data_IF_073505272659
#
_entry.id   IF_073505272659
#
_cell.length_a   1.000
_cell.length_b   1.000
_cell.length_c   1.000
_cell.angle_alpha   90.00
_cell.angle_beta   90.00
_cell.angle_gamma   90.00
#
_symmetry.space_group_name_H-M   'P 1'
#
loop_
_entity.id
_entity.type
_entity.pdbx_description
1 polymer ?
#
# COMPACT_ATOMS: atom_id res chain seq x y z
N UNK A 1 8.39 0.97 15.57
CA UNK A 1 7.03 0.79 14.24
C UNK A 1 7.55 -0.24 13.35
N UNK A 2 6.52 -1.64 12.77
CA UNK A 2 6.87 -2.12 11.92
C UNK A 2 6.41 -1.80 10.69
N UNK A 3 6.98 -1.47 9.60
CA UNK A 3 6.34 -1.63 8.28
C UNK A 3 5.28 -2.07 7.74
N UNK A 4 4.28 -1.90 7.46
CA UNK A 4 2.89 -2.41 7.06
C UNK A 4 3.04 -2.79 6.20
N UNK A 5 3.04 -4.41 5.53
CA UNK A 5 3.54 -4.65 4.17
C UNK A 5 2.50 -4.63 3.14
N UNK A 6 3.43 -3.99 2.03
CA UNK A 6 2.55 -3.33 1.13
C UNK A 6 1.34 -4.34 0.37
N UNK A 7 0.53 -5.38 0.30
CA UNK A 7 0.14 -6.10 -0.11
C UNK A 7 -1.33 -6.23 1.04
N UNK A 8 -1.46 -5.79 2.17
CA UNK A 8 -2.25 -5.23 2.78
C UNK A 8 -3.19 -4.36 2.06
N UNK A 9 -5.08 -4.98 2.14
CA UNK A 9 -5.68 -4.79 1.57
C UNK A 9 -6.63 -3.64 1.77
N UNK A 10 -6.05 -3.40 3.23
CA UNK A 10 -6.42 -2.59 4.42
C UNK A 10 -5.68 -1.28 4.21
N UNK A 11 -4.36 -0.91 3.57
CA UNK A 11 -3.85 -0.27 3.09
C UNK A 11 -3.26 0.14 1.43
N UNK A 12 -2.77 0.89 1.30
CA UNK A 12 -2.53 1.88 -0.22
C UNK A 12 -0.55 1.54 0.10
N UNK A 13 -0.05 0.67 -1.83
CA UNK A 13 1.26 1.08 -1.57
C UNK A 13 1.92 2.35 -1.70
N UNK A 14 3.37 2.14 -1.46
CA UNK A 14 3.84 3.86 -2.08
C UNK A 14 3.85 3.13 -3.73
N UNK A 15 3.69 4.72 -4.25
CA UNK A 15 4.25 4.84 -5.33
C UNK A 15 5.90 4.31 -6.45
N UNK A 16 6.86 4.28 -4.84
CA UNK A 16 7.95 3.38 -5.27
C UNK A 16 8.69 3.88 -3.89
N UNK A 17 9.52 2.23 -3.42
CA UNK A 17 10.46 2.30 -2.40
C UNK A 17 11.63 2.70 -2.36
N UNK A 18 12.14 3.85 -1.62
CA UNK A 18 13.53 3.76 -2.24
C UNK A 18 14.48 3.70 -1.17
N UNK A 19 14.13 3.36 -0.01
CA UNK A 19 14.42 2.40 0.99
C UNK A 19 14.75 3.46 2.41
N UNK A 20 15.38 2.75 3.40
CA UNK A 20 15.68 3.62 4.84
C UNK A 20 16.47 5.20 4.12
N UNK A 21 15.68 6.30 4.91
CA UNK A 21 16.12 7.94 4.60
C UNK A 21 15.71 8.95 6.31
N UNK A 22 16.22 10.21 5.97
CA UNK A 22 15.16 11.02 6.86
C UNK A 22 15.41 11.65 5.80
N UNK A 23 13.53 11.72 5.61
CA UNK A 23 13.40 12.90 4.18
C UNK A 23 13.10 14.46 4.68
N UNK A 24 13.90 15.58 4.49
CA UNK A 24 13.94 16.58 4.44
C UNK A 24 12.68 17.73 3.73
N UNK A 25 12.61 17.09 2.78
CA UNK A 25 11.81 18.12 1.74
C UNK A 25 11.88 17.29 0.18
N UNK A 26 10.78 17.74 -0.29
CA UNK A 26 10.06 17.64 -1.63
C UNK A 26 10.35 18.63 -2.45
N UNK A 27 10.35 18.80 -3.99
CA UNK A 27 10.02 19.63 -4.84
C UNK A 27 9.79 19.12 -6.32
N UNK A 28 9.16 19.29 -7.29
CA UNK A 28 9.04 19.09 -8.46
C UNK A 28 9.78 19.95 -9.08
N UNK A 29 10.89 19.20 -10.45
CA UNK A 29 11.37 19.72 -11.31
C UNK A 29 10.36 20.92 -12.49
N UNK A 30 9.21 21.56 -12.26
CA UNK A 30 8.79 21.87 -13.40
C UNK A 30 9.88 23.60 -13.19
N UNK A 31 9.90 24.18 -14.23
CA UNK A 31 10.36 24.99 -14.91
C UNK A 31 12.12 24.96 -14.59
N UNK A 32 12.26 23.70 -14.42
CA UNK A 32 13.96 23.41 -14.38
C UNK A 32 14.52 23.93 -16.07
N UNK A 33 15.26 24.30 -16.11
CA UNK A 33 16.08 24.46 -17.63
C UNK A 33 16.94 23.12 -17.11
N UNK A 34 16.43 21.75 -17.52
CA UNK A 34 16.95 21.01 -17.36
C UNK A 34 16.46 19.86 -18.63
N UNK A 35 16.95 18.94 -18.75
CA UNK A 35 16.13 17.86 -19.82
C UNK A 35 15.19 17.53 -19.07
N UNK A 36 14.17 17.09 -20.41
CA UNK A 36 12.57 16.67 -20.29
C UNK A 36 12.35 15.93 -18.98
N UNK A 37 13.48 14.64 -18.40
CA UNK A 37 12.88 13.67 -17.43
C UNK A 37 13.16 14.36 -15.71
N UNK A 38 14.17 15.24 -15.99
CA UNK A 38 14.31 16.06 -15.05
C UNK A 38 13.78 17.03 -14.86
N UNK A 39 12.87 17.78 -15.72
CA UNK A 39 11.98 18.69 -15.20
C UNK A 39 10.67 17.83 -15.30
N UNK A 40 10.19 16.91 -15.24
CA UNK A 40 9.26 16.26 -14.65
C UNK A 40 9.22 15.44 -13.61
N UNK A 41 10.24 15.42 -13.46
CA UNK A 41 10.64 14.71 -12.03
C UNK A 41 10.32 15.57 -10.19
N UNK A 42 10.22 14.46 -9.53
CA UNK A 42 9.63 14.90 -8.37
C UNK A 42 10.91 14.61 -7.63
N UNK A 43 11.54 15.37 -7.16
CA UNK A 43 13.13 14.81 -6.21
C UNK A 43 12.44 15.11 -4.94
N UNK A 44 13.21 14.42 -4.14
CA UNK A 44 13.34 13.86 -2.47
C UNK A 44 13.93 14.05 -2.06
N UNK A 45 14.83 14.96 -0.55
CA UNK A 45 15.80 14.70 -0.12
C UNK A 45 16.20 14.33 1.08
N UNK A 46 17.07 13.71 1.13
CA UNK A 46 17.32 12.57 2.57
C UNK A 46 18.44 13.45 3.19
N UNK A 47 18.66 13.38 4.13
CA UNK A 47 19.58 13.97 5.20
C UNK A 47 20.35 12.91 5.74
N UNK A 48 19.78 11.74 5.63
CA UNK A 48 20.59 10.80 6.54
C UNK A 48 21.83 10.09 5.14
N UNK A 49 21.59 9.84 4.11
CA UNK A 49 22.55 9.18 2.84
C UNK A 49 22.69 10.24 2.36
N UNK A 50 22.25 11.61 2.55
CA UNK A 50 23.12 12.68 2.06
C UNK A 50 22.86 13.03 0.69
N UNK A 51 21.51 12.36 0.01
CA UNK A 51 20.86 12.06 -1.24
C UNK A 51 20.22 13.25 -1.59
N UNK A 52 19.85 13.96 -2.98
CA UNK A 52 19.13 13.79 -3.15
C UNK A 52 18.39 13.03 -4.28
N UNK A 53 17.43 12.30 -5.08
CA UNK A 53 16.57 11.62 -5.58
C UNK A 53 15.67 12.26 -6.53
N UNK A 54 15.92 11.58 -8.06
CA UNK A 54 15.31 12.06 -9.08
C UNK A 54 14.03 11.03 -9.01
N UNK A 55 12.96 11.38 -8.82
CA UNK A 55 11.49 10.22 -8.79
C UNK A 55 10.74 10.54 -10.35
N UNK A 56 10.73 9.17 -10.82
CA UNK A 56 10.10 10.00 -12.74
C UNK A 56 9.06 8.68 -12.44
N UNK A 57 7.57 9.70 -12.28
CA UNK A 57 6.27 9.10 -11.91
C UNK A 57 5.63 8.93 -13.05
N UNK A 58 5.18 7.69 -13.39
CA UNK A 58 4.72 7.37 -14.46
C UNK A 58 2.76 7.02 -13.75
N UNK A 59 1.82 7.44 -14.68
CA UNK A 59 0.20 7.06 -14.62
C UNK A 59 0.32 5.49 -14.43
N UNK A 60 -0.09 4.69 -13.50
CA UNK A 60 -0.98 3.70 -13.16
C UNK A 60 -2.49 3.30 -13.00
N UNK A 61 -3.22 2.95 -13.56
CA UNK A 61 -4.40 3.17 -13.29
C UNK A 61 -4.80 4.61 -12.67
N UNK A 62 -5.54 4.49 -11.56
CA UNK A 62 -5.93 5.61 -10.96
C UNK A 62 -5.16 6.43 -9.84
N UNK A 63 -3.70 5.89 -9.90
CA UNK A 63 -2.37 6.49 -9.33
C UNK A 63 -1.53 6.62 -10.20
N UNK A 64 -0.37 5.95 -9.60
CA UNK A 64 1.17 6.84 -10.22
C UNK A 64 1.88 5.60 -9.36
N UNK A 65 2.79 5.00 -10.48
CA UNK A 65 4.23 4.00 -10.41
C UNK A 65 5.37 5.01 -10.65
N UNK A 66 6.47 5.02 -9.30
CA UNK A 66 7.57 5.51 -9.68
C UNK A 66 9.18 4.67 -9.76
N UNK A 67 9.88 5.54 -10.71
CA UNK A 67 11.47 4.67 -10.67
C UNK A 67 12.00 6.16 -10.31
N UNK A 68 13.17 5.80 -9.48
CA UNK A 68 14.19 7.10 -8.88
C UNK A 68 15.76 6.60 -9.14
N UNK A 69 16.83 7.82 -9.56
CA UNK A 69 17.72 7.62 -9.18
C UNK A 69 18.79 8.55 -8.47
N UNK A 70 19.67 8.23 -7.98
CA UNK A 70 20.21 9.53 -7.55
C UNK A 70 20.53 10.67 -8.27
N UNK A 71 19.93 11.81 -7.80
CA UNK A 71 20.07 13.00 -8.54
C UNK A 71 21.37 13.63 -8.24
N UNK A 72 21.71 14.27 -6.68
CA UNK A 72 23.08 14.99 -6.28
C UNK A 72 23.14 13.89 -4.84
N UNK A 73 24.52 13.67 -4.95
CA UNK A 73 25.15 12.75 -3.62
C UNK A 73 26.47 13.36 -3.57
N UNK A 74 26.63 13.14 -2.12
CA UNK A 74 27.63 13.67 -1.23
C UNK A 74 27.65 13.09 0.20
N UNK A 75 29.30 13.22 0.70
CA UNK A 75 29.44 13.10 1.87
C UNK A 75 30.29 13.89 2.46
N UNK A 76 30.01 14.69 3.45
CA UNK A 76 28.26 14.37 4.06
C UNK A 76 27.82 15.94 3.34
N UNK A 77 26.51 15.23 2.96
CA UNK A 77 25.84 16.51 2.23
C UNK A 77 24.45 16.46 2.85
N UNK A 78 24.25 16.73 4.41
CA UNK A 78 22.65 17.39 5.06
C UNK A 78 22.24 17.93 4.35
N UNK A 79 21.34 17.66 3.24
CA UNK A 79 20.15 18.45 2.66
C UNK A 79 19.16 18.61 3.29
N UNK A 80 18.49 19.35 3.41
CA UNK A 80 17.54 20.43 4.22
C UNK A 80 16.08 20.43 3.27
N UNK A 81 16.47 21.55 1.95
CA UNK A 81 15.21 21.67 1.46
C UNK A 81 15.84 22.37 0.12
N UNK A 82 14.79 22.28 -1.02
CA UNK A 82 15.38 22.91 -2.32
C UNK A 82 14.21 23.15 -3.14
N UNK A 83 14.68 24.27 -4.07
CA UNK A 83 13.63 25.18 -5.07
C UNK A 83 14.20 24.71 -6.38
N UNK A 84 13.78 25.01 -7.37
CA UNK A 84 13.57 25.47 -9.10
C UNK A 84 12.90 26.86 -8.58
N UNK A 85 14.26 27.94 -9.06
CA UNK A 85 14.52 29.18 -8.92
C UNK A 85 13.65 29.54 -10.28
N UNK A 86 13.53 31.06 -10.24
CA UNK A 86 12.26 32.11 -11.57
C UNK A 86 13.41 32.19 -12.49
N UNK A 87 14.80 32.05 -12.51
CA UNK A 87 16.18 31.24 -13.67
C UNK A 87 15.84 30.21 -14.26
N UNK A 88 14.72 28.79 -13.93
CA UNK A 88 15.25 27.88 -14.10
C UNK A 88 16.14 26.84 -13.38
N UNK A 89 17.02 27.83 -12.53
CA UNK A 89 18.37 26.82 -11.72
C UNK A 89 17.41 25.65 -10.47
N UNK A 90 18.46 25.01 -10.22
CA UNK A 90 17.43 24.11 -8.72
C UNK A 90 18.50 24.82 -8.18
N UNK A 91 18.09 25.17 -7.15
CA UNK A 91 18.86 25.35 -5.54
C UNK A 91 18.31 24.58 -4.73
N UNK A 92 19.79 23.81 -3.37
CA UNK A 92 18.86 22.99 -2.35
C UNK A 92 19.91 23.91 -1.23
N UNK A 93 19.78 23.73 -0.11
CA UNK A 93 20.15 24.47 1.57
C UNK A 93 20.74 22.90 1.88
N UNK A 94 22.44 22.45 2.27
CA UNK A 94 22.37 21.72 3.29
C UNK A 94 22.99 22.52 4.45
N UNK A 95 23.04 21.33 5.66
CA UNK A 95 22.96 22.47 7.18
C UNK A 95 22.58 21.03 8.31
N UNK A 96 22.74 21.59 9.34
CA UNK A 96 22.22 21.00 10.46
C UNK A 96 22.38 21.69 11.97
N UNK A 97 21.53 21.38 12.52
CA UNK A 97 21.98 21.63 14.18
C UNK A 97 23.56 21.72 14.66
N UNK A 98 24.52 22.89 14.20
CA UNK A 98 25.91 22.94 14.92
C UNK A 98 26.49 22.99 13.79
N UNK A 99 26.24 22.55 12.50
CA UNK A 99 27.37 22.32 11.82
C UNK A 99 27.23 23.41 10.33
N UNK A 100 28.30 23.50 9.54
CA UNK A 100 28.11 24.30 8.70
C UNK A 100 26.77 24.46 7.51
N UNK A 101 26.09 25.95 7.51
CA UNK A 101 25.19 25.80 6.55
C UNK A 101 25.77 26.42 4.88
N UNK A 102 25.48 25.95 4.11
CA UNK A 102 25.46 25.51 2.62
C UNK A 102 24.29 26.20 1.35
N UNK A 103 24.45 27.08 0.88
CA UNK A 103 23.15 26.97 -0.57
C UNK A 103 24.24 26.75 -1.53
N UNK A 104 24.02 25.19 -2.28
CA UNK A 104 24.02 25.12 -3.65
C UNK A 104 22.84 25.40 -4.53
N UNK A 105 23.77 25.28 -5.86
CA UNK A 105 23.16 25.51 -7.30
C UNK A 105 23.62 24.82 -8.50
N UNK A 106 22.77 23.93 -8.63
CA UNK A 106 22.41 22.80 -10.10
C UNK A 106 21.95 23.42 -10.86
N UNK A 107 22.95 23.27 -12.00
CA UNK A 107 22.78 23.79 -13.36
C UNK A 107 23.52 22.94 -14.56
N UNK A 108 22.20 22.63 -15.56
CA UNK A 108 22.52 21.47 -16.95
C UNK A 108 23.80 22.31 -17.31
N UNK A 109 24.49 20.98 -17.86
CA UNK A 109 25.69 21.88 -18.81
C UNK A 109 25.61 20.82 -20.03
N UNK A 110 24.50 19.67 -20.06
CA UNK A 110 24.59 18.85 -21.24
C UNK A 110 24.34 19.51 -22.88
N UNK A 111 24.21 19.01 -23.16
CA UNK A 111 23.19 19.01 -24.95
C UNK A 111 22.27 19.18 -25.12
N UNK A 112 21.26 18.65 -24.28
CA UNK A 112 19.50 18.06 -24.42
C UNK A 112 19.30 19.45 -24.38
N UNK A 113 17.92 19.15 -24.84
CA UNK A 113 16.92 20.56 -24.98
C UNK A 113 16.59 20.65 -22.99
N UNK A 114 16.75 21.90 -23.58
CA UNK A 114 16.20 22.26 -21.94
C UNK A 114 14.66 23.04 -22.25
N UNK A 115 14.38 23.34 -23.45
CA UNK A 115 12.73 23.59 -23.33
C UNK A 115 11.88 23.46 -22.29
N UNK A 116 11.16 24.55 -21.94
CA UNK A 116 9.73 23.73 -20.97
C UNK A 116 8.93 23.23 -21.55
N UNK A 117 8.54 21.87 -20.92
CA UNK A 117 7.76 20.60 -20.84
C UNK A 117 6.47 20.89 -20.84
N UNK A 118 5.28 20.00 -20.97
CA UNK A 118 4.21 19.98 -20.35
C UNK A 118 4.09 19.44 -19.42
N UNK A 119 4.19 19.59 -18.06
CA UNK A 119 3.84 18.58 -17.18
C UNK A 119 2.72 17.58 -16.94
N UNK A 120 1.97 18.22 -17.48
CA UNK A 120 0.39 17.33 -17.17
C UNK A 120 0.69 15.98 -17.92
N UNK A 121 0.19 14.64 -17.09
CA UNK A 121 -0.31 13.49 -17.99
C UNK A 121 -1.59 13.35 -18.16
N UNK A 122 -2.35 13.06 -19.05
CA UNK A 122 -4.08 12.75 -19.24
C UNK A 122 -4.13 11.03 -18.98
N UNK A 123 -2.77 10.33 -19.44
CA UNK A 123 -2.58 8.64 -18.69
C UNK A 123 -3.66 8.34 -17.32
N UNK A 124 -4.39 7.59 -17.97
CA UNK A 124 -5.08 7.04 -16.57
C UNK A 124 -6.22 8.24 -15.94
N UNK A 125 -6.19 9.37 -16.41
CA UNK A 125 -7.51 10.12 -15.59
C UNK A 125 -8.79 10.18 -15.71
N UNK A 126 -9.68 8.77 -16.21
CA UNK A 126 -10.69 8.23 -16.25
C UNK A 126 -10.93 7.31 -14.73
N UNK A 127 -9.87 6.61 -14.85
CA UNK A 127 -9.50 5.82 -13.73
C UNK A 127 -9.35 6.78 -12.31
N UNK A 128 -8.78 7.85 -12.44
CA UNK A 128 -8.58 9.12 -11.41
C UNK A 128 -9.70 9.48 -11.17
N UNK A 129 -10.96 9.95 -12.42
CA UNK A 129 -11.76 10.59 -12.43
C UNK A 129 -13.29 9.71 -11.19
N UNK A 130 -13.12 8.32 -11.42
CA UNK A 130 -13.61 7.25 -10.87
C UNK A 130 -13.28 6.84 -9.40
N UNK A 131 -11.89 6.94 -9.58
CA UNK A 131 -11.59 7.17 -7.67
C UNK A 131 -12.02 8.42 -6.91
N UNK A 132 -11.76 9.45 -7.47
CA UNK A 132 -12.13 10.91 -6.88
C UNK A 132 -14.02 10.43 -6.93
N UNK A 133 -14.63 10.28 -7.71
CA UNK A 133 -15.90 10.00 -7.79
C UNK A 133 -16.63 8.95 -6.29
N UNK A 134 -15.69 7.74 -6.12
CA UNK A 134 -15.66 7.22 -4.89
C UNK A 134 -15.49 7.84 -3.58
N UNK A 135 -14.14 8.93 -3.60
CA UNK A 135 -14.06 8.98 -2.85
C UNK A 135 -14.95 10.56 -2.14
N UNK A 136 -15.76 11.51 -2.80
CA UNK A 136 -16.32 12.25 -2.92
C UNK A 136 -17.73 11.35 -2.11
N UNK A 137 -17.70 10.02 -2.04
CA UNK A 137 -18.64 9.43 -0.43
C UNK A 137 -17.80 9.21 0.54
N UNK A 138 -16.48 9.62 0.83
CA UNK A 138 -16.31 9.47 1.89
C UNK A 138 -16.62 10.09 3.16
N UNK A 139 -17.99 10.09 3.48
CA UNK A 139 -18.40 11.03 4.25
C UNK A 139 -20.12 10.76 4.75
N UNK A 140 -19.54 10.39 6.27
CA UNK A 140 -20.86 10.21 7.17
C UNK A 140 -22.28 11.08 6.61
N UNK A 141 -23.07 10.92 5.98
CA UNK A 141 -24.39 11.70 5.54
C UNK A 141 -25.65 11.07 6.99
N UNK A 142 -26.36 12.10 7.18
CA UNK A 142 -27.60 11.55 7.41
C UNK A 142 -28.76 11.48 7.01
N UNK A 143 -28.61 10.32 5.82
CA UNK A 143 -29.22 9.68 4.86
C UNK A 143 -28.25 8.80 4.33
N UNK A 144 -28.71 7.24 4.66
CA UNK A 144 -27.83 6.33 3.87
C UNK A 144 -28.45 6.64 1.81
N UNK A 145 -26.54 6.39 1.54
CA UNK A 145 -26.64 6.74 0.17
C UNK A 145 -27.53 5.97 -0.99
N UNK A 146 -27.99 6.70 -1.94
CA UNK A 146 -28.93 6.03 -2.58
C UNK A 146 -28.38 4.88 -3.28
N UNK A 147 -29.76 4.35 -4.13
CA UNK A 147 -29.57 2.60 -4.49
C UNK A 147 -28.52 2.67 -5.85
N UNK A 148 -28.48 4.44 -6.52
CA UNK A 148 -27.48 4.21 -8.06
C UNK A 148 -25.93 4.48 -6.83
N UNK A 149 -25.75 5.26 -5.93
CA UNK A 149 -24.44 5.20 -5.63
C UNK A 149 -23.79 3.82 -4.63
N UNK A 150 -25.06 3.22 -3.99
CA UNK A 150 -24.65 2.03 -3.67
C UNK A 150 -24.28 1.11 -4.59
N UNK A 151 -24.99 0.51 -5.64
CA UNK A 151 -24.53 -0.02 -6.56
C UNK A 151 -23.59 0.24 -7.76
N UNK A 152 -22.94 1.77 -7.43
CA UNK A 152 -21.72 2.02 -8.02
C UNK A 152 -20.68 1.73 -6.92
N UNK A 153 -20.97 1.47 -5.67
CA UNK A 153 -19.72 1.29 -4.54
C UNK A 153 -19.58 -0.43 -4.75
N UNK A 154 -20.96 -0.91 -4.45
CA UNK A 154 -20.61 -2.75 -4.49
C UNK A 154 -20.11 -2.76 -5.72
N UNK A 155 -20.57 -2.32 -7.02
CA UNK A 155 -19.42 -2.88 -8.35
C UNK A 155 -18.13 -2.41 -8.54
N UNK A 156 -17.37 -1.60 -7.84
CA UNK A 156 -16.42 -1.24 -7.54
C UNK A 156 -15.53 -2.06 -6.93
N UNK A 157 -15.95 -2.81 -5.90
CA UNK A 157 -15.52 -3.44 -4.99
C UNK A 157 -14.41 -5.09 -5.90
N UNK A 158 -14.75 -4.90 -7.16
CA UNK A 158 -14.63 -6.09 -8.08
C UNK A 158 -12.86 -5.78 -9.19
N UNK A 159 -13.08 -4.21 -9.10
CA UNK A 159 -11.77 -2.98 -10.15
C UNK A 159 -10.94 -4.12 -10.12
N UNK A 160 -10.41 -3.96 -10.82
CA UNK A 160 -8.93 -4.34 -11.09
C UNK A 160 -7.34 -3.49 -10.88
N UNK A 161 -8.39 -2.53 -10.66
CA UNK A 161 -6.95 -1.50 -9.85
C UNK A 161 -7.44 -1.20 -8.67
N UNK A 162 -6.85 -1.62 -7.72
CA UNK A 162 -6.49 -1.65 -6.10
C UNK A 162 -6.97 -0.05 -5.30
N UNK A 163 -6.53 0.80 -6.05
CA UNK A 163 -7.05 2.28 -5.43
C UNK A 163 -8.40 2.34 -5.99
N UNK A 164 -8.93 2.14 -7.12
CA UNK A 164 -10.38 1.71 -7.06
C UNK A 164 -11.23 1.23 -5.56
N UNK A 165 -10.73 -0.18 -6.09
CA UNK A 165 -11.33 -0.86 -4.42
C UNK A 165 -11.10 -0.42 -3.45
N UNK A 166 -10.17 0.13 -3.08
CA UNK A 166 -9.81 1.07 -2.16
C UNK A 166 -10.71 2.03 -1.68
N UNK A 167 -10.79 2.80 -2.43
CA UNK A 167 -11.78 4.05 -2.67
C UNK A 167 -12.87 3.41 -2.49
N UNK A 168 -13.98 2.40 -3.36
CA UNK A 168 -15.20 1.44 -2.67
C UNK A 168 -15.09 1.25 -1.75
N UNK A 169 -14.41 0.67 -1.22
CA UNK A 169 -14.35 -0.20 -0.01
C UNK A 169 -14.82 0.70 1.24
N UNK A 170 -13.98 1.87 1.45
CA UNK A 170 -14.10 2.99 2.61
C UNK A 170 -15.13 3.58 2.21
N UNK A 171 -15.67 3.98 0.45
CA UNK A 171 -17.30 4.58 0.27
C UNK A 171 -18.54 3.87 1.39
N UNK A 172 -18.42 2.24 0.93
CA UNK A 172 -18.98 1.66 1.88
C UNK A 172 -18.96 1.32 3.43
N UNK A 173 -17.60 1.47 4.06
CA UNK A 173 -17.80 1.49 5.63
C UNK A 173 -18.45 2.95 6.09
N UNK A 174 -18.11 4.39 4.99
CA UNK A 174 -19.35 5.58 5.45
C UNK A 174 -20.37 5.41 5.49
N UNK A 175 -21.02 4.12 5.32
CA UNK A 175 -23.05 3.82 4.99
C UNK A 175 -22.94 2.95 6.68
N UNK A 176 -24.34 3.10 7.01
CA UNK A 176 -25.09 2.31 8.12
C UNK A 176 -25.03 1.15 7.66
N UNK A 177 -24.16 0.16 8.35
CA UNK A 177 -24.17 -1.53 8.54
C UNK A 177 -25.20 -1.99 8.05
N UNK A 178 -26.52 -1.96 8.58
CA UNK A 178 -27.61 -2.62 8.29
C UNK A 178 -28.27 -2.47 6.81
N UNK A 179 -28.03 -1.28 6.09
CA UNK A 179 -27.97 -0.85 4.53
C UNK A 179 -27.78 -1.45 3.19
N UNK A 180 -26.43 -2.46 3.88
CA UNK A 180 -25.73 -3.69 3.22
C UNK A 180 -24.94 -4.60 3.50
N UNK A 181 -25.27 -4.81 4.90
CA UNK A 181 -24.30 -6.60 5.42
C UNK A 181 -25.10 -7.50 4.37
N UNK A 182 -26.37 -7.56 4.28
CA UNK A 182 -26.81 -8.59 3.64
C UNK A 182 -26.13 -8.89 1.87
N UNK A 183 -26.31 -7.44 1.37
CA UNK A 183 -25.37 -7.34 -0.17
C UNK A 183 -23.95 -7.89 0.30
N UNK A 184 -23.34 -7.20 0.90
CA UNK A 184 -21.87 -8.10 1.18
C UNK A 184 -21.84 -9.51 1.21
N UNK A 185 -22.44 -10.12 1.91
CA UNK A 185 -22.69 -11.43 2.62
C UNK A 185 -23.20 -12.31 0.83
N UNK A 186 -24.04 -11.64 0.25
CA UNK A 186 -24.52 -12.76 -0.95
C UNK A 186 -23.61 -11.86 -1.97
N UNK A 187 -22.74 -11.15 -2.03
CA UNK A 187 -21.81 -10.95 -2.95
C UNK A 187 -21.13 -12.37 -3.55
N UNK A 188 -21.42 -12.75 -5.26
CA UNK A 188 -20.80 -13.70 -5.88
C UNK A 188 -19.65 -13.77 -6.21
N UNK A 189 -19.09 -12.49 -6.71
CA UNK A 189 -17.78 -12.39 -7.09
C UNK A 189 -16.49 -12.42 -6.03
N UNK A 190 -15.67 -13.37 -6.16
CA UNK A 190 -14.81 -13.61 -5.03
C UNK A 190 -14.49 -12.42 -4.56
N UNK A 191 -13.53 -11.64 -5.40
CA UNK A 191 -12.74 -10.57 -5.08
C UNK A 191 -13.84 -9.46 -4.37
N UNK A 192 -14.73 -8.92 -4.80
CA UNK A 192 -16.06 -8.23 -4.44
C UNK A 192 -16.25 -8.76 -2.93
N UNK A 193 -16.64 -9.48 -2.83
CA UNK A 193 -16.81 -10.39 -1.80
C UNK A 193 -16.10 -10.37 -0.76
N UNK A 194 -14.93 -10.67 -0.64
CA UNK A 194 -13.38 -10.32 0.28
C UNK A 194 -13.43 -9.07 0.44
N UNK A 195 -13.36 -7.91 -0.41
CA UNK A 195 -13.49 -6.84 -0.08
C UNK A 195 -14.48 -5.97 0.82
N UNK A 196 -16.11 -6.60 0.57
CA UNK A 196 -16.91 -6.25 1.25
C UNK A 196 -17.00 -6.64 3.10
N UNK A 197 -16.76 -7.72 2.58
CA UNK A 197 -15.76 -8.73 4.25
C UNK A 197 -15.49 -7.84 4.85
N UNK A 198 -14.06 -7.24 3.71
CA UNK A 198 -13.41 -6.48 4.83
C UNK A 198 -13.62 -5.10 5.39
N UNK A 199 -14.88 -4.37 4.88
CA UNK A 199 -15.53 -3.68 5.46
C UNK A 199 -16.45 -3.96 6.46
N UNK A 200 -17.12 -5.00 6.84
CA UNK A 200 -17.88 -5.86 7.83
C UNK A 200 -16.87 -5.78 8.82
N UNK A 201 -15.82 -6.21 8.53
CA UNK A 201 -15.10 -6.70 9.57
C UNK A 201 -14.71 -5.30 10.12
N UNK A 202 -14.77 -4.46 9.63
CA UNK A 202 -14.08 -3.34 10.47
C UNK A 202 -15.17 -2.52 11.02
N UNK A 203 -16.54 -2.36 10.48
CA UNK A 203 -17.78 -1.24 10.72
C UNK A 203 -18.34 -2.88 11.60
N UNK A 204 -18.72 -3.54 11.12
CA UNK A 204 -20.28 -4.61 12.02
C UNK A 204 -19.47 -4.96 13.26
N UNK A 205 -20.28 -5.90 13.67
CA UNK A 205 -20.27 -6.16 15.26
C UNK A 205 -19.94 -7.89 15.80
N UNK A 206 -19.99 -7.91 16.86
CA UNK A 206 -19.47 -9.42 17.13
C UNK A 206 -19.72 -10.53 16.55
N UNK A 207 -21.53 -10.23 16.24
CA UNK A 207 -22.39 -11.40 15.60
C UNK A 207 -21.95 -11.54 14.16
N UNK A 208 -21.30 -10.20 13.15
CA UNK A 208 -20.70 -10.45 12.05
C UNK A 208 -19.64 -11.34 11.86
N UNK A 209 -18.55 -11.93 12.98
CA UNK A 209 -17.42 -12.85 13.09
C UNK A 209 -17.66 -14.14 12.36
N UNK A 210 -18.97 -14.70 12.39
CA UNK A 210 -19.07 -15.85 12.11
C UNK A 210 -19.56 -15.98 10.71
N UNK A 211 -20.62 -15.26 10.46
CA UNK A 211 -20.84 -15.03 8.74
C UNK A 211 -19.34 -14.68 7.92
N UNK A 212 -18.46 -13.61 8.38
CA UNK A 212 -17.83 -13.24 7.69
C UNK A 212 -16.98 -14.90 7.48
N UNK A 213 -16.45 -15.54 8.57
CA UNK A 213 -15.59 -16.55 8.73
C UNK A 213 -16.26 -17.47 7.61
N UNK A 214 -17.41 -18.13 7.68
CA UNK A 214 -17.93 -19.41 6.81
C UNK A 214 -17.99 -18.74 5.72
N UNK A 215 -18.18 -17.45 5.13
CA UNK A 215 -17.85 -17.03 3.70
C UNK A 215 -16.81 -16.74 3.26
N UNK A 216 -15.45 -16.47 3.92
CA UNK A 216 -14.08 -16.91 3.36
C UNK A 216 -14.14 -17.94 3.15
N UNK A 217 -14.00 -18.54 4.52
CA UNK A 217 -13.79 -20.49 4.36
C UNK A 217 -14.90 -21.06 2.89
N UNK A 218 -15.53 -20.55 2.44
CA UNK A 218 -16.33 -20.90 1.44
C UNK A 218 -15.65 -20.63 0.13
N UNK A 219 -15.17 -19.70 -0.02
CA UNK A 219 -14.33 -19.58 -1.49
C UNK A 219 -12.73 -20.46 -1.30
N UNK A 220 -12.61 -21.42 -0.60
CA UNK A 220 -11.74 -22.28 -0.49
C UNK A 220 -11.78 -23.27 -2.08
N UNK A 221 -12.32 -23.30 -2.71
CA UNK A 221 -12.79 -24.02 -3.60
C UNK A 221 -13.01 -22.84 -5.00
N UNK A 222 -12.44 -21.55 -4.93
CA UNK A 222 -11.95 -21.01 -5.85
C UNK A 222 -10.61 -21.09 -6.20
N UNK A 223 -10.36 -20.49 -7.24
CA UNK A 223 -8.94 -20.38 -7.42
C UNK A 223 -9.14 -18.45 -7.62
N UNK A 224 -8.22 -18.22 -6.75
CA UNK A 224 -7.69 -16.66 -6.07
C UNK A 224 -6.65 -16.58 -6.47
N UNK A 225 -6.10 -15.32 -7.12
CA UNK A 225 -4.91 -14.52 -7.03
C UNK A 225 -4.19 -14.51 -6.17
N UNK A 226 -2.94 -14.59 -5.72
CA UNK A 226 -2.07 -14.30 -4.74
C UNK A 226 -2.37 -13.14 -3.87
N UNK A 227 -2.64 -11.57 -4.86
CA UNK A 227 -3.59 -10.77 -4.13
C UNK A 227 -5.18 -11.04 -3.57
N UNK A 228 -5.72 -11.73 -3.76
CA UNK A 228 -7.45 -11.96 -3.12
C UNK A 228 -7.30 -13.01 -2.32
N UNK A 229 -5.94 -14.00 -2.29
CA UNK A 229 -5.84 -15.16 -1.08
C UNK A 229 -5.04 -14.04 0.19
N UNK A 230 -4.03 -12.51 -0.17
CA UNK A 230 -3.74 -12.29 0.39
C UNK A 230 -4.98 -10.85 0.91
N UNK A 231 -5.68 -10.66 0.59
CA UNK A 231 -6.82 -9.83 1.10
C UNK A 231 -7.67 -10.89 2.07
N UNK A 232 -7.47 -12.17 1.49
CA UNK A 232 -8.86 -12.91 2.41
C UNK A 232 -7.91 -13.11 3.63
N UNK A 233 -6.91 -13.39 3.74
CA UNK A 233 -5.98 -13.57 4.96
C UNK A 233 -6.51 -12.28 5.63
N UNK A 234 -6.21 -11.10 5.58
CA UNK A 234 -6.26 -9.77 6.04
C UNK A 234 -7.07 -9.56 6.26
N UNK A 235 -8.55 -10.13 5.91
CA UNK A 235 -9.79 -10.00 6.13
C UNK A 235 -10.10 -10.58 7.07
N UNK A 236 -9.65 -12.19 7.37
CA UNK A 236 -10.15 -13.02 8.75
C UNK A 236 -8.82 -12.01 9.85
N UNK A 237 -8.08 -11.54 9.93
CA UNK A 237 -6.95 -11.31 10.65
C UNK A 237 -8.02 -10.01 11.11
N UNK A 238 -8.76 -9.05 10.98
CA UNK A 238 -9.14 -8.13 10.30
C UNK A 238 -10.68 -8.03 11.13
N UNK A 239 -11.41 -9.44 11.12
CA UNK A 239 -12.36 -9.63 11.59
C UNK A 239 -12.23 -10.28 13.42
N UNK A 240 -11.32 -11.33 12.84
CA UNK A 240 -10.95 -11.60 14.30
C UNK A 240 -10.21 -10.84 15.43
N UNK A 241 -9.63 -9.79 14.90
CA UNK A 241 -8.82 -8.71 16.16
C UNK A 241 -9.58 -7.83 16.45
N UNK A 242 -11.13 -7.54 15.27
CA UNK A 242 -12.41 -6.72 15.86
C UNK A 242 -13.12 -7.39 16.56
N UNK A 243 -13.44 -8.16 16.15
CA UNK A 243 -15.24 -8.67 16.56
C UNK A 243 -14.73 -10.41 17.42
N UNK A 244 -13.58 -10.70 18.02
CA UNK A 244 -13.64 -11.90 18.15
C UNK A 244 -13.82 -11.73 19.84
N UNK A 245 -13.57 -10.38 19.89
CA UNK A 245 -13.59 -9.98 21.54
C UNK A 245 -12.50 -10.94 22.55
N UNK A 246 -13.20 -11.31 23.60
CA UNK A 246 -11.96 -12.26 24.63
C UNK A 246 -12.03 -13.31 23.79
N UNK A 247 -11.71 -13.49 22.67
CA UNK A 247 -11.70 -15.00 21.73
C UNK A 247 -12.78 -15.72 21.77
N UNK A 248 -13.89 -15.27 22.12
CA UNK A 248 -15.43 -16.21 22.24
C UNK A 248 -16.48 -16.47 21.43
N UNK A 249 -16.36 -15.37 20.93
CA UNK A 249 -17.33 -15.05 19.35
C UNK A 249 -16.98 -16.22 17.97
N UNK A 250 -15.57 -16.62 17.94
CA UNK A 250 -15.95 -17.50 17.17
C UNK A 250 -15.80 -18.87 17.44
N UNK A 251 -17.30 -18.91 17.13
CA UNK A 251 -17.51 -20.28 16.84
C UNK A 251 -16.65 -21.77 17.03
N UNK A 252 -16.55 -22.30 18.07
CA UNK A 252 -15.49 -23.86 17.41
C UNK A 252 -15.54 -24.87 16.15
N UNK A 253 -16.37 -25.05 15.87
CA UNK A 253 -16.45 -25.57 14.45
C UNK A 253 -16.21 -25.15 13.62
N UNK A 254 -16.06 -23.26 13.03
CA UNK A 254 -15.47 -22.54 12.40
C UNK A 254 -14.04 -22.44 12.51
N UNK A 255 -13.92 -22.12 13.89
CA UNK A 255 -12.39 -22.37 14.40
C UNK A 255 -11.42 -23.52 13.89
N UNK A 256 -11.86 -24.53 14.28
CA UNK A 256 -11.74 -25.55 13.71
C UNK A 256 -11.12 -26.18 12.11
N UNK A 257 -12.16 -25.47 11.49
CA UNK A 257 -12.04 -25.48 10.28
C UNK A 257 -11.37 -24.51 9.33
N UNK A 258 -11.72 -23.47 10.19
CA UNK A 258 -10.56 -22.39 9.73
C UNK A 258 -8.68 -23.30 9.99
N UNK A 259 -8.11 -23.67 11.09
CA UNK A 259 -7.45 -24.19 11.25
C UNK A 259 -6.67 -25.40 10.38
N UNK A 260 -7.77 -26.07 10.05
CA UNK A 260 -7.35 -27.31 9.26
C UNK A 260 -7.49 -26.78 7.48
N UNK A 261 -7.69 -25.47 7.20
CA UNK A 261 -7.75 -24.68 6.12
C UNK A 261 -6.30 -24.26 5.84
N UNK A 262 -5.77 -23.06 6.34
CA UNK A 262 -4.78 -22.46 6.88
C UNK A 262 -3.72 -23.85 6.74
N UNK A 263 -3.33 -24.70 8.18
CA UNK A 263 -2.50 -25.90 7.84
C UNK A 263 -2.70 -26.02 6.47
N UNK A 264 -3.19 -27.05 5.80
CA UNK A 264 -3.26 -27.55 4.93
C UNK A 264 -2.47 -26.71 4.02
N UNK A 265 -2.71 -24.99 3.77
CA UNK A 265 -1.75 -24.30 3.06
C UNK A 265 -0.62 -24.01 3.26
N UNK A 266 -0.29 -24.71 4.75
CA UNK A 266 0.61 -24.12 5.03
C UNK A 266 2.03 -25.35 5.31
N UNK A 267 3.64 -24.74 4.96
CA UNK A 267 3.67 -24.11 3.86
C UNK A 267 3.16 -23.79 2.48
N UNK A 268 2.95 -22.58 1.81
CA UNK A 268 2.74 -22.51 0.65
C UNK A 268 4.21 -21.27 -0.26
N UNK A 269 4.33 -21.43 -1.28
CA UNK A 269 5.04 -21.28 -1.82
C UNK A 269 5.28 -19.68 -1.96
N UNK A 270 4.65 -18.64 -1.79
CA UNK A 270 4.52 -17.26 -1.21
C UNK A 270 5.21 -17.27 -0.03
N UNK A 271 6.36 -16.58 0.41
CA UNK A 271 6.33 -15.88 1.47
C UNK A 271 5.65 -14.68 2.11
N UNK A 272 5.26 -13.86 1.57
CA UNK A 272 3.72 -13.02 1.90
C UNK A 272 2.56 -13.91 2.28
N UNK A 273 2.38 -15.27 1.70
CA UNK A 273 0.81 -15.58 2.50
C UNK A 273 1.30 -16.59 3.20
N UNK A 274 2.56 -17.33 3.40
CA UNK A 274 3.36 -17.98 4.60
C UNK A 274 2.87 -17.20 5.95
N UNK A 275 3.55 -15.86 5.74
CA UNK A 275 3.81 -14.43 6.81
C UNK A 275 2.55 -14.13 7.54
N UNK A 276 1.27 -14.43 6.43
CA UNK A 276 0.19 -14.01 7.22
C UNK A 276 -0.55 -15.10 7.69
N UNK A 277 -0.30 -16.90 6.69
CA UNK A 277 -0.91 -17.55 7.34
C UNK A 277 -0.51 -17.88 8.70
N UNK A 278 0.66 -17.48 8.95
CA UNK A 278 1.54 -18.68 10.08
C UNK A 278 1.06 -17.21 11.66
N UNK A 279 0.88 -16.44 11.06
CA UNK A 279 -0.17 -15.18 11.75
C UNK A 279 -1.42 -15.54 13.15
N UNK A 280 -2.01 -16.09 11.77
CA UNK A 280 -3.76 -16.20 11.82
C UNK A 280 -3.55 -17.96 12.43
N UNK A 281 -2.68 -18.11 12.06
CA UNK A 281 -2.32 -19.92 13.24
C UNK A 281 -2.06 -19.70 14.80
N UNK A 282 -1.00 -18.88 14.48
CA UNK A 282 -0.93 -18.68 15.74
C UNK A 282 -1.98 -18.11 17.08
N UNK A 283 -2.55 -17.40 16.63
CA UNK A 283 -3.66 -16.48 17.07
C UNK A 283 -5.00 -17.39 17.31
N UNK A 284 -5.12 -18.72 16.38
CA UNK A 284 -5.96 -19.98 16.39
C UNK A 284 -5.36 -20.55 17.39
N UNK A 285 -4.18 -20.61 17.93
CA UNK A 285 -3.54 -21.43 18.88
C UNK A 285 -3.66 -23.12 18.07
N UNK A 286 -3.20 -23.13 16.70
CA UNK A 286 -2.79 -24.28 15.89
C UNK A 286 -1.69 -24.76 16.69
N UNK A 287 -2.22 -26.46 17.08
CA UNK A 287 -1.15 -27.39 17.38
C UNK A 287 0.20 -27.74 16.95
N UNK A 288 0.29 -27.58 15.14
CA UNK A 288 0.96 -27.55 14.34
C UNK A 288 2.17 -26.49 14.33
N UNK A 289 1.17 -25.59 14.34
CA UNK A 289 2.19 -23.95 13.85
C UNK A 289 3.68 -24.15 13.97
N UNK A 290 3.81 -24.71 15.67
CA UNK A 290 5.34 -24.27 15.76
C UNK A 290 6.37 -25.24 15.02
N UNK A 291 5.98 -26.67 14.74
CA UNK A 291 6.82 -27.25 14.50
C UNK A 291 6.73 -27.09 12.51
N UNK A 292 5.44 -26.75 11.89
CA UNK A 292 6.09 -26.42 11.06
C UNK A 292 6.66 -25.22 10.56
N UNK A 293 6.45 -24.48 11.22
CA UNK A 293 7.04 -22.86 10.80
C UNK A 293 8.97 -23.41 11.54
N UNK A 294 9.38 -23.87 12.14
CA UNK A 294 10.47 -24.67 12.64
C UNK A 294 10.98 -25.02 11.57
N UNK A 295 10.47 -26.27 10.98
CA UNK A 295 11.05 -27.03 9.87
C UNK A 295 11.05 -25.62 8.67
N UNK A 296 10.33 -25.21 8.36
CA UNK A 296 10.26 -24.29 6.93
C UNK A 296 11.51 -23.33 7.76
N UNK A 297 11.59 -22.56 8.95
CA UNK A 297 12.99 -21.63 9.04
C UNK A 297 14.29 -22.96 8.41
N UNK A 298 14.29 -24.16 9.09
CA UNK A 298 15.44 -24.54 8.72
C UNK A 298 15.81 -24.91 7.32
N UNK A 299 14.69 -24.20 6.40
CA UNK A 299 15.11 -24.93 5.11
C UNK A 299 15.23 -23.70 4.42
N UNK A 300 14.88 -22.46 4.92
CA UNK A 300 15.86 -20.86 4.51
C UNK A 300 16.70 -21.00 4.30
N UNK A 301 17.57 -20.23 2.79
CA UNK A 301 18.35 -19.71 2.84
C UNK A 301 18.64 -18.65 3.11
N UNK A 302 19.92 -17.68 3.31
CA UNK A 302 20.59 -16.50 3.66
C UNK A 302 19.70 -15.65 2.70
N UNK A 303 19.12 -14.88 3.83
CA UNK A 303 18.37 -13.37 3.63
C UNK A 303 18.92 -12.46 2.30
N UNK A 304 18.49 -12.55 1.52
CA UNK A 304 19.00 -11.36 0.22
C UNK A 304 19.31 -9.99 0.78
N UNK A 305 20.23 -9.54 0.71
CA UNK A 305 20.82 -8.11 0.66
C UNK A 305 19.43 -7.39 0.10
N UNK A 306 19.13 -6.39 0.71
CA UNK A 306 18.20 -5.36 0.08
C UNK A 306 18.25 -4.63 -0.96
N UNK A 307 17.92 -4.43 -1.97
CA UNK A 307 17.89 -3.40 -3.25
C UNK A 307 18.65 -1.82 -3.11
N UNK A 308 17.91 -1.34 -1.81
CA UNK A 308 19.19 -0.57 -0.93
C UNK A 308 20.53 -0.52 -0.63
N UNK A 309 21.04 -1.63 -0.45
CA UNK A 309 21.79 -1.76 0.30
C UNK A 309 23.21 -1.17 -0.34
N UNK A 310 23.00 -0.84 -1.63
CA UNK A 310 24.14 0.30 -2.40
C UNK A 310 24.55 1.39 -1.33
N UNK A 311 23.42 1.94 -0.79
CA UNK A 311 23.45 3.06 -0.14
C UNK A 311 24.04 3.06 1.54
N UNK A 312 24.46 2.02 1.86
CA UNK A 312 25.35 1.67 3.20
C UNK A 312 27.22 1.69 2.59
N UNK A 313 26.93 0.98 1.39
CA UNK A 313 28.52 0.61 1.00
C UNK A 313 29.01 2.27 0.36
N UNK A 314 28.00 2.95 -0.34
CA UNK A 314 28.56 4.59 -0.52
C UNK A 314 28.69 5.52 0.43
N UNK A 315 28.03 5.40 2.09
CA UNK A 315 28.46 6.13 2.39
C UNK A 315 29.72 5.46 3.61
N UNK A 316 30.38 4.94 3.05
CA UNK A 316 31.30 4.14 4.48
C UNK A 316 32.47 4.86 4.47
N UNK A 317 32.29 6.17 4.70
CA UNK A 317 33.65 7.75 4.86
C UNK A 317 33.21 7.93 6.25
#
# INVERSE_FOLDING_TARGET
>A
TGKWPEYYADSLPASVNIGPGSPTGIVFGYGAKFPEKYQKALYILDWTYSTIYSVQLTPNGSSYQGKFEDFVTGSPLPVTDAVVGQDGTFYFTAGGRGTQSSLYRVSYQGTESTQAVQASNQDGSEQRQLRHRLESLHQTSATAWSGDQMQTILKHLDDSDRFIRYAARIALEFQPVAGWREQVLSLAQPRAQIYGLLALARQGQADDLNPIVDRLLGLADHELSEEDTLAALRTLQVALARLDGDRQALRPDLKQQLIDALQSAYPAESHSINAEVVQLLVYLESPLVVKKTLDLMQRLGAEPVPDWGYLVSRNEG
#
